data_IF_111303114970
#
_entry.id   IF_111303114970
#
_cell.length_a   1.000
_cell.length_b   1.000
_cell.length_c   1.000
_cell.angle_alpha   90.00
_cell.angle_beta   90.00
_cell.angle_gamma   90.00
#
_symmetry.space_group_name_H-M   'P 1'
#
loop_
_entity.id
_entity.type
_entity.pdbx_description
1 polymer ?
#
# COMPACT_ATOMS: atom_id res chain seq x y z
N UNK A 1 27.69 0.58 37.85
CA UNK A 1 27.24 1.43 36.82
C UNK A 1 26.17 0.88 35.49
N UNK A 2 27.47 -0.15 35.19
CA UNK A 2 27.59 -1.32 33.69
C UNK A 2 26.20 -2.40 34.10
N UNK A 3 26.65 -3.25 35.32
CA UNK A 3 25.10 -3.91 35.19
C UNK A 3 23.23 -3.53 35.22
N UNK A 4 23.50 -2.30 35.64
CA UNK A 4 21.97 -2.04 35.49
C UNK A 4 21.94 -1.37 34.02
N UNK A 5 22.49 -0.82 33.20
CA UNK A 5 22.47 -0.40 31.95
C UNK A 5 22.51 -1.80 30.81
N UNK A 6 23.44 -2.59 31.12
CA UNK A 6 22.58 -3.81 30.80
C UNK A 6 21.95 -4.47 30.45
N UNK A 7 21.13 -4.80 31.76
CA UNK A 7 20.16 -4.93 32.11
C UNK A 7 18.64 -3.91 31.83
N UNK A 8 18.88 -2.82 31.13
CA UNK A 8 18.12 -1.79 30.95
C UNK A 8 17.85 -2.25 29.11
N UNK A 9 18.74 -2.12 28.61
CA UNK A 9 19.13 -2.95 27.51
C UNK A 9 18.37 -4.30 27.16
N UNK A 10 18.40 -4.82 28.31
CA UNK A 10 17.74 -6.33 27.65
C UNK A 10 16.36 -6.07 27.74
N UNK A 11 15.25 -4.68 28.34
CA UNK A 11 14.24 -4.50 28.50
C UNK A 11 13.76 -3.78 27.07
N UNK A 12 14.61 -3.65 26.15
CA UNK A 12 14.43 -3.04 24.46
C UNK A 12 13.65 -4.20 23.90
N UNK A 13 12.77 -4.08 23.06
CA UNK A 13 12.24 -4.97 21.94
C UNK A 13 12.83 -5.29 21.05
N UNK A 14 14.55 -5.31 21.13
CA UNK A 14 14.87 -5.17 19.83
C UNK A 14 15.40 -6.69 19.45
N UNK A 15 15.56 -7.49 20.10
CA UNK A 15 15.66 -8.65 19.45
C UNK A 15 14.36 -9.63 19.01
N UNK A 16 12.76 -8.70 19.46
CA UNK A 16 11.64 -9.52 19.25
C UNK A 16 11.52 -8.96 17.66
N UNK A 17 11.89 -7.06 17.23
CA UNK A 17 12.05 -6.45 16.36
C UNK A 17 12.45 -7.59 15.15
N UNK A 18 13.84 -7.89 15.65
CA UNK A 18 14.64 -8.40 14.34
C UNK A 18 14.18 -9.76 14.02
N UNK A 19 13.35 -10.68 15.00
CA UNK A 19 13.04 -11.92 15.21
C UNK A 19 11.37 -11.94 13.96
N UNK A 20 10.77 -10.51 14.23
CA UNK A 20 9.65 -10.52 13.52
C UNK A 20 10.46 -10.09 12.02
N UNK A 21 10.83 -9.03 11.79
CA UNK A 21 11.76 -8.98 10.28
C UNK A 21 11.87 -10.69 9.72
N UNK A 22 13.05 -11.30 10.63
CA UNK A 22 13.43 -12.26 9.79
C UNK A 22 12.50 -13.48 9.51
N UNK A 23 10.82 -13.83 10.39
CA UNK A 23 10.24 -14.73 10.67
C UNK A 23 9.28 -14.06 9.15
N UNK A 24 8.87 -12.84 8.95
CA UNK A 24 8.35 -12.42 8.25
C UNK A 24 8.93 -12.11 6.67
N UNK A 25 10.12 -12.09 6.83
CA UNK A 25 10.91 -12.10 5.44
C UNK A 25 11.30 -13.38 4.99
N UNK A 26 11.00 -14.22 5.87
CA UNK A 26 11.82 -16.14 5.27
C UNK A 26 11.73 -15.90 4.13
N UNK A 27 10.17 -16.32 3.56
CA UNK A 27 9.84 -16.81 1.97
C UNK A 27 10.99 -15.59 1.21
N UNK A 28 11.39 -14.35 0.98
CA UNK A 28 11.98 -14.07 0.47
C UNK A 28 13.37 -14.39 0.52
N UNK A 29 14.09 -14.50 1.92
CA UNK A 29 15.44 -14.80 2.36
C UNK A 29 15.63 -15.80 1.53
N UNK A 30 14.99 -16.79 1.48
CA UNK A 30 15.46 -18.30 0.74
C UNK A 30 15.67 -18.10 -0.46
N UNK A 31 14.95 -17.66 -1.17
CA UNK A 31 15.33 -16.76 -2.66
C UNK A 31 16.62 -16.42 -2.51
N UNK A 32 16.59 -15.49 -1.76
CA UNK A 32 18.18 -14.81 -2.10
C UNK A 32 19.56 -15.49 -2.22
N UNK A 33 20.29 -15.33 -3.49
CA UNK A 33 21.54 -16.26 -3.83
C UNK A 33 22.21 -16.49 -2.93
N UNK A 34 22.35 -15.53 -1.51
CA UNK A 34 23.73 -16.55 -0.49
C UNK A 34 23.48 -15.14 0.30
N UNK A 35 23.75 -15.88 1.41
CA UNK A 35 23.92 -15.13 3.11
C UNK A 35 24.49 -13.84 3.05
N UNK A 36 25.33 -13.46 2.55
CA UNK A 36 25.62 -11.91 2.26
C UNK A 36 24.32 -11.02 1.95
N UNK A 37 23.70 -11.36 0.67
CA UNK A 37 22.60 -10.93 0.44
C UNK A 37 21.46 -10.90 0.77
N UNK A 38 21.32 -11.86 1.64
CA UNK A 38 20.14 -11.95 3.00
C UNK A 38 20.42 -10.66 4.03
N UNK A 39 22.04 -10.65 4.32
CA UNK A 39 22.54 -10.18 5.26
C UNK A 39 22.36 -8.08 5.03
N UNK A 40 22.48 -7.79 3.84
CA UNK A 40 22.07 -6.47 3.30
C UNK A 40 20.71 -6.14 3.54
N UNK A 41 20.01 -7.03 3.21
CA UNK A 41 18.60 -7.24 3.06
C UNK A 41 18.09 -6.42 4.51
N UNK A 42 18.46 -7.51 5.63
CA UNK A 42 17.92 -7.17 6.96
C UNK A 42 18.78 -5.61 7.49
N UNK A 43 19.89 -5.82 7.03
CA UNK A 43 20.26 -4.12 7.38
C UNK A 43 19.27 -3.47 6.37
N UNK A 44 18.96 -2.98 5.24
CA UNK A 44 18.40 -2.04 4.44
C UNK A 44 16.84 -2.09 5.60
N UNK A 45 16.45 -3.62 5.70
CA UNK A 45 14.84 -2.98 6.24
C UNK A 45 15.15 -2.61 8.02
N UNK A 46 16.01 -2.91 8.38
CA UNK A 46 16.67 -1.85 10.01
C UNK A 46 16.70 -0.59 9.55
N UNK A 47 17.74 -0.55 8.35
CA UNK A 47 17.59 0.75 8.45
C UNK A 47 16.68 1.48 8.01
N UNK A 48 15.65 1.11 6.84
CA UNK A 48 14.42 2.05 7.14
C UNK A 48 13.58 2.32 8.23
N UNK A 49 13.25 1.21 9.07
CA UNK A 49 12.77 1.03 10.54
C UNK A 49 13.32 1.97 10.97
N UNK A 50 15.19 1.83 11.51
CA UNK A 50 15.46 3.28 12.47
C UNK A 50 15.98 4.68 11.69
N UNK A 51 16.12 4.61 10.52
CA UNK A 51 16.31 6.06 9.76
C UNK A 51 14.64 6.51 9.41
N UNK A 52 13.90 5.73 8.66
CA UNK A 52 12.40 6.08 8.60
C UNK A 52 12.57 6.76 6.82
N UNK A 53 13.64 6.66 6.40
CA UNK A 53 14.19 7.14 4.85
C UNK A 53 14.65 6.01 4.17
N UNK A 54 14.52 5.82 3.08
CA UNK A 54 14.84 5.04 1.46
C UNK A 54 16.15 5.58 1.15
N UNK A 55 16.80 6.57 1.76
CA UNK A 55 18.04 7.03 1.67
C UNK A 55 18.97 6.03 2.03
N UNK A 56 19.81 5.48 0.94
CA UNK A 56 21.06 4.54 1.22
C UNK A 56 21.88 5.34 2.51
N UNK A 57 22.27 6.52 2.20
CA UNK A 57 22.95 6.46 3.51
C UNK A 57 22.07 7.02 4.61
N UNK A 58 21.04 7.71 4.52
CA UNK A 58 20.29 7.22 6.07
C UNK A 58 20.07 5.97 6.46
N UNK A 59 20.17 5.01 5.91
CA UNK A 59 19.66 3.22 6.47
C UNK A 59 21.09 3.28 6.68
N UNK A 60 21.97 3.40 5.98
CA UNK A 60 23.38 2.69 6.72
C UNK A 60 23.55 3.45 7.80
N UNK A 61 23.68 4.85 8.18
CA UNK A 61 23.79 5.20 9.63
C UNK A 61 23.49 4.66 10.83
N UNK A 62 22.34 3.87 10.21
CA UNK A 62 21.42 2.95 11.78
C UNK A 62 22.14 1.50 12.04
N UNK A 63 23.50 1.24 10.73
CA UNK A 63 24.41 0.26 10.80
C UNK A 63 25.24 0.38 10.89
N UNK A 64 26.19 1.59 10.64
CA UNK A 64 27.11 1.28 10.99
C UNK A 64 27.61 2.57 12.28
N UNK A 65 28.96 2.33 13.02
CA UNK A 65 29.28 2.88 13.97
C UNK A 65 30.41 3.93 13.89
N UNK A 66 31.25 4.31 13.02
CA UNK A 66 31.70 5.22 12.50
C UNK A 66 31.69 5.46 11.26
N UNK A 67 32.44 6.57 10.58
CA UNK A 67 31.83 7.07 9.52
C UNK A 67 32.24 6.29 8.57
N UNK A 68 33.16 5.81 8.39
CA UNK A 68 34.26 4.05 7.93
C UNK A 68 33.35 3.56 7.45
N UNK A 69 32.72 2.78 8.60
CA UNK A 69 31.76 1.70 8.74
C UNK A 69 30.14 2.27 7.99
N UNK A 70 29.95 3.37 8.56
CA UNK A 70 29.13 3.90 7.51
C UNK A 70 28.74 3.58 6.20
N UNK A 71 30.11 4.51 5.73
CA UNK A 71 30.27 4.24 4.11
C UNK A 71 30.54 2.77 4.11
N UNK A 72 30.78 1.95 4.30
CA UNK A 72 31.02 0.64 3.77
C UNK A 72 29.55 0.20 3.60
N UNK A 73 29.11 0.00 4.80
CA UNK A 73 27.35 -0.69 4.68
C UNK A 73 26.80 0.34 3.28
N UNK A 74 26.45 1.38 3.19
CA UNK A 74 25.87 2.14 1.91
C UNK A 74 26.32 1.63 1.07
N UNK A 75 28.04 1.74 0.51
CA UNK A 75 28.65 0.84 -0.64
C UNK A 75 28.05 -0.38 -0.56
N UNK A 76 27.78 -1.30 0.71
CA UNK A 76 26.97 -2.52 0.45
C UNK A 76 26.09 -2.86 -0.20
N UNK A 77 24.79 -1.73 -0.07
CA UNK A 77 23.52 -1.11 -0.18
C UNK A 77 23.66 -0.92 -1.93
N UNK A 78 24.30 0.06 -2.16
CA UNK A 78 24.50 0.07 -4.03
C UNK A 78 24.75 -1.14 -4.45
N UNK A 79 25.61 -1.82 -3.68
CA UNK A 79 26.33 -2.73 -4.72
C UNK A 79 25.23 -4.17 -4.80
N UNK A 80 24.56 -4.46 -3.98
CA UNK A 80 23.03 -5.15 -3.26
C UNK A 80 21.97 -4.60 -4.40
N UNK A 81 21.68 -3.13 -4.63
CA UNK A 81 20.66 -3.29 -5.75
C UNK A 81 21.08 -3.33 -6.84
N UNK A 82 22.21 -2.80 -7.13
CA UNK A 82 23.05 -3.11 -8.44
C UNK A 82 23.50 -4.70 -8.98
N UNK A 83 23.15 -5.25 -7.81
CA UNK A 83 23.69 -6.89 -8.41
C UNK A 83 23.19 -7.54 -9.35
N UNK A 84 23.67 -7.73 -10.43
CA UNK A 84 23.21 -8.62 -11.79
C UNK A 84 22.55 -10.35 -11.36
N UNK A 85 23.21 -11.22 -10.28
CA UNK A 85 22.47 -12.25 -9.72
C UNK A 85 21.14 -11.87 -8.91
N UNK A 86 20.45 -10.56 -8.86
CA UNK A 86 19.48 -10.14 -7.94
C UNK A 86 18.46 -9.88 -9.10
N UNK A 87 17.14 -11.00 -9.71
CA UNK A 87 16.74 -10.59 -10.14
C UNK A 87 15.49 -9.60 -9.87
N UNK A 88 14.92 -8.79 -10.62
CA UNK A 88 13.78 -7.84 -9.96
C UNK A 88 13.10 -8.40 -9.43
N UNK A 89 12.73 -9.68 -10.50
CA UNK A 89 11.28 -10.43 -10.10
C UNK A 89 11.49 -11.18 -8.90
N UNK A 90 12.72 -11.73 -8.75
CA UNK A 90 13.10 -12.82 -7.45
C UNK A 90 12.63 -11.69 -6.61
N UNK A 91 12.59 -10.58 -6.00
CA UNK A 91 12.10 -9.53 -4.95
C UNK A 91 10.20 -9.35 -5.17
N UNK A 92 9.71 -9.53 -6.15
CA UNK A 92 8.32 -8.93 -6.11
C UNK A 92 7.58 -10.10 -5.78
N UNK A 93 8.46 -11.53 -6.39
CA UNK A 93 8.07 -12.90 -5.91
C UNK A 93 8.00 -13.53 -4.67
N UNK A 94 9.29 -12.92 -3.64
CA UNK A 94 9.53 -13.45 -2.49
C UNK A 94 8.73 -12.55 -1.17
N UNK A 95 8.32 -10.78 -2.13
CA UNK A 95 7.19 -9.53 -1.00
C UNK A 95 6.18 -11.07 -1.54
N UNK A 96 5.34 -11.28 -2.64
CA UNK A 96 4.04 -11.66 -2.82
C UNK A 96 4.06 -13.39 -2.00
N UNK A 97 5.21 -13.98 -2.35
CA UNK A 97 5.11 -15.49 -1.01
C UNK A 97 5.25 -14.74 0.89
N UNK A 98 5.41 -13.87 1.17
CA UNK A 98 5.59 -12.77 2.33
C UNK A 98 3.76 -13.14 2.55
N UNK A 99 3.40 -12.20 1.30
CA UNK A 99 2.15 -11.82 2.19
C UNK A 99 1.02 -13.08 1.70
N UNK A 100 1.15 -14.56 1.11
CA UNK A 100 0.67 -15.45 0.35
C UNK A 100 0.72 -16.08 2.21
N UNK A 101 1.89 -16.24 2.66
CA UNK A 101 1.82 -17.06 4.56
C UNK A 101 1.00 -15.73 5.48
N UNK A 102 0.95 -14.99 5.29
CA UNK A 102 -0.43 -13.81 5.82
C UNK A 102 -1.62 -14.28 5.42
N UNK A 103 -1.83 -14.43 4.22
CA UNK A 103 -3.41 -15.07 3.58
C UNK A 103 -3.79 -16.22 4.20
N UNK A 104 -2.73 -17.55 4.25
CA UNK A 104 -2.97 -18.56 4.75
C UNK A 104 -3.08 -18.63 6.19
N UNK A 105 -2.48 -17.97 6.86
CA UNK A 105 -2.50 -17.46 8.24
C UNK A 105 -3.89 -17.43 8.64
N UNK A 106 -4.36 -16.16 7.78
CA UNK A 106 -5.80 -15.69 8.27
C UNK A 106 -6.96 -16.53 7.66
N UNK A 107 -6.96 -16.80 6.41
CA UNK A 107 -8.32 -17.55 5.85
C UNK A 107 -9.01 -16.82 5.53
N UNK A 108 -9.29 -15.62 5.48
CA UNK A 108 -10.60 -15.13 4.49
C UNK A 108 -11.65 -15.68 3.66
N UNK A 109 -12.55 -15.39 3.73
CA UNK A 109 -13.53 -16.22 3.25
C UNK A 109 -13.34 -16.21 1.42
N UNK A 110 -13.06 -14.94 0.88
CA UNK A 110 -12.22 -14.43 -0.20
C UNK A 110 -11.63 -13.44 -0.14
N UNK A 111 -11.20 -12.89 -1.02
CA UNK A 111 -10.01 -11.50 -1.35
C UNK A 111 -10.57 -10.57 -1.83
N UNK A 112 -10.38 -9.20 -0.86
CA UNK A 112 -10.80 -7.90 -1.56
C UNK A 112 -9.56 -7.46 -1.81
N UNK A 113 -9.40 -6.78 -3.22
CA UNK A 113 -8.14 -6.51 -3.56
C UNK A 113 -8.24 -5.22 -3.99
N UNK A 114 -7.57 -4.27 -3.07
CA UNK A 114 -7.92 -2.98 -3.90
C UNK A 114 -6.37 -2.71 -4.81
N UNK A 115 -6.86 -2.05 -6.18
CA UNK A 115 -6.08 -1.94 -7.07
C UNK A 115 -5.52 -0.04 -7.56
N UNK A 116 -4.76 0.09 -7.54
CA UNK A 116 -4.76 2.08 -7.24
C UNK A 116 -3.09 2.01 -8.16
N UNK A 117 -3.54 2.90 -8.94
CA UNK A 117 -2.76 3.62 -9.97
C UNK A 117 -1.28 4.87 -9.09
N UNK A 118 -0.81 5.16 -8.47
CA UNK A 118 0.15 5.95 -7.95
C UNK A 118 1.25 6.80 -8.70
N UNK A 119 1.14 8.42 -8.42
CA UNK A 119 2.49 8.83 -8.93
C UNK A 119 3.41 9.31 -7.75
N UNK A 120 4.65 8.79 -7.54
CA UNK A 120 5.95 8.96 -7.40
C UNK A 120 6.29 10.41 -7.61
N UNK A 121 6.36 11.82 -6.88
CA UNK A 121 7.09 12.83 -7.41
C UNK A 121 8.84 12.61 -7.09
N UNK A 122 9.07 13.31 -8.14
CA UNK A 122 10.75 13.57 -8.07
C UNK A 122 11.30 14.55 -8.17
N UNK A 123 10.76 15.83 -7.50
CA UNK A 123 11.34 17.13 -8.18
C UNK A 123 12.28 17.90 -8.03
N UNK A 124 13.30 17.42 -7.45
CA UNK A 124 14.61 17.72 -7.61
C UNK A 124 15.77 17.04 -8.19
N UNK A 125 15.11 15.93 -9.33
CA UNK A 125 16.05 15.34 -10.28
C UNK A 125 15.64 15.14 -11.27
N UNK A 126 16.20 15.87 -12.65
CA UNK A 126 16.66 15.73 -14.00
C UNK A 126 17.25 14.56 -14.60
N UNK A 127 18.08 14.03 -13.66
CA UNK A 127 19.34 13.04 -14.54
C UNK A 127 18.85 11.75 -14.43
N UNK A 128 17.37 11.36 -13.82
CA UNK A 128 17.16 9.90 -12.98
C UNK A 128 16.73 8.83 -14.75
N UNK A 129 16.90 7.92 -14.85
CA UNK A 129 16.52 6.96 -16.11
C UNK A 129 15.29 7.05 -16.10
N UNK A 130 15.05 6.97 -17.74
CA UNK A 130 13.14 7.07 -17.84
C UNK A 130 12.56 7.83 -17.07
N UNK A 131 12.81 9.08 -16.39
CA UNK A 131 11.85 10.11 -15.35
C UNK A 131 10.81 10.31 -16.57
N UNK A 132 9.40 10.23 -15.84
CA UNK A 132 7.98 10.78 -16.74
C UNK A 132 7.59 11.78 -16.20
N UNK A 133 6.81 12.58 -16.91
CA UNK A 133 6.03 13.83 -16.60
C UNK A 133 4.56 12.87 -15.84
N UNK A 134 4.47 13.23 -14.43
CA UNK A 134 3.50 12.77 -13.75
C UNK A 134 2.48 13.90 -12.90
N UNK A 135 1.23 13.67 -12.85
CA UNK A 135 0.35 14.48 -11.94
C UNK A 135 0.48 14.53 -10.74
N UNK A 136 0.65 15.58 -10.22
CA UNK A 136 0.68 15.56 -8.92
C UNK A 136 -0.18 15.48 -8.43
N UNK A 137 -0.37 14.98 -6.91
CA UNK A 137 -1.18 15.20 -5.58
C UNK A 137 -1.86 16.20 -5.16
N UNK A 138 -1.33 17.19 -5.23
CA UNK A 138 -1.75 18.74 -5.22
C UNK A 138 -2.87 18.81 -5.98
N UNK A 139 -3.75 19.16 -4.94
CA UNK A 139 -5.23 19.93 -5.95
C UNK A 139 -4.51 21.00 -7.62
N UNK A 140 -5.85 20.99 -8.59
CA UNK A 140 -5.31 21.57 -9.64
C UNK A 140 -5.29 22.84 -9.19
N UNK A 141 -4.08 23.85 -10.13
CA UNK A 141 -4.29 25.35 -10.01
C UNK A 141 -5.68 25.80 -10.02
N UNK A 142 -5.12 27.25 -9.86
CA UNK A 142 -6.87 28.24 -9.94
C UNK A 142 -7.27 28.06 -11.20
N UNK A 143 -6.59 27.51 -12.31
CA UNK A 143 -7.50 27.59 -13.94
C UNK A 143 -7.83 26.29 -13.65
N UNK A 144 -7.57 25.88 -13.21
CA UNK A 144 -8.54 23.86 -13.03
C UNK A 144 -7.51 22.96 -14.17
N UNK A 145 -6.51 23.61 -14.39
CA UNK A 145 -5.21 22.71 -14.38
C UNK A 145 -4.72 21.51 -13.51
N UNK A 146 -4.67 20.31 -14.09
CA UNK A 146 -3.55 18.94 -13.33
C UNK A 146 -2.14 19.67 -13.24
N UNK A 147 -1.62 20.17 -11.87
CA UNK A 147 -0.22 20.25 -11.65
C UNK A 147 0.53 18.76 -12.23
N UNK A 148 1.57 19.01 -12.92
CA UNK A 148 2.49 18.01 -13.83
C UNK A 148 4.05 18.29 -12.85
N UNK A 149 4.59 17.21 -12.32
CA UNK A 149 6.04 17.11 -11.83
C UNK A 149 6.79 16.10 -12.69
N UNK A 150 8.10 16.08 -12.18
CA UNK A 150 9.27 14.63 -13.04
C UNK A 150 8.56 13.42 -12.01
N UNK A 151 8.51 12.17 -12.06
CA UNK A 151 8.43 11.54 -11.27
C UNK A 151 8.10 9.84 -12.28
N UNK A 152 7.25 9.00 -11.76
CA UNK A 152 7.18 7.96 -11.82
C UNK A 152 5.85 7.23 -11.59
N UNK A 153 5.24 7.19 -12.38
CA UNK A 153 3.86 6.32 -11.79
C UNK A 153 4.14 4.90 -11.64
N UNK A 154 3.14 4.46 -10.49
CA UNK A 154 3.12 3.08 -9.90
C UNK A 154 1.90 2.52 -9.72
N UNK A 155 1.97 1.38 -9.98
CA UNK A 155 0.49 -0.06 -9.48
C UNK A 155 0.71 -0.90 -8.30
N UNK A 156 0.08 -0.93 -7.49
CA UNK A 156 -0.23 -1.34 -6.25
C UNK A 156 -1.21 -2.35 -6.38
N UNK A 157 -1.44 -3.39 -6.45
CA UNK A 157 -2.70 -4.06 -5.99
C UNK A 157 -2.55 -4.96 -4.10
N UNK A 158 -3.23 -4.85 -3.33
CA UNK A 158 -3.32 -4.62 -1.88
C UNK A 158 -4.55 -5.65 -1.89
N UNK A 159 -4.24 -6.83 -0.80
CA UNK A 159 -4.68 -7.54 -0.13
C UNK A 159 -5.57 -6.80 1.20
N UNK A 160 -6.44 -6.10 1.11
CA UNK A 160 -7.39 -4.78 2.39
C UNK A 160 -8.55 -5.75 2.83
N UNK A 161 -8.36 -6.78 3.02
CA UNK A 161 -9.58 -7.46 3.63
C UNK A 161 -8.64 -8.48 5.18
N UNK A 162 -7.63 -8.02 4.89
CA UNK A 162 -6.83 -9.13 5.91
C UNK A 162 -6.77 -8.20 6.88
N UNK A 163 -5.82 -8.56 8.33
CA UNK A 163 -6.16 -7.55 9.43
C UNK A 163 -4.65 -6.92 8.97
N UNK A 164 -3.61 -7.44 8.64
CA UNK A 164 -2.33 -7.32 7.42
C UNK A 164 -2.47 -6.99 6.34
N UNK A 165 -2.06 -5.36 5.59
CA UNK A 165 -2.64 -5.08 4.62
C UNK A 165 -1.50 -5.90 3.47
N UNK A 166 -1.63 -6.90 2.79
CA UNK A 166 -1.22 -7.54 1.87
C UNK A 166 -0.74 -7.48 0.26
N UNK A 167 0.89 -6.99 0.08
CA UNK A 167 0.84 -6.68 -1.30
C UNK A 167 0.84 -8.17 -2.45
N UNK A 168 -0.21 -7.74 -3.26
CA UNK A 168 -0.37 -8.93 -4.59
C UNK A 168 0.38 -8.87 -5.85
N UNK A 169 0.40 -7.33 -5.75
CA UNK A 169 1.20 -6.51 -7.13
C UNK A 169 2.14 -5.14 -6.90
N UNK A 170 2.94 -5.37 -7.21
CA UNK A 170 3.53 -4.00 -7.32
C UNK A 170 4.65 -3.37 -8.50
N UNK A 171 4.50 -2.36 -9.03
CA UNK A 171 5.40 -2.46 -10.07
C UNK A 171 5.70 -0.42 -10.04
N UNK A 172 6.56 -0.61 -9.99
CA UNK A 172 7.34 1.01 -10.63
C UNK A 172 7.63 0.93 -11.55
N UNK A 173 7.29 1.77 -12.55
CA UNK A 173 7.47 2.03 -14.21
C UNK A 173 7.81 3.59 -15.18
N UNK A 174 8.14 3.75 -15.76
CA UNK A 174 8.33 4.94 -16.58
C UNK A 174 7.21 4.71 -18.01
N UNK A 175 6.87 5.74 -17.84
CA UNK A 175 6.88 6.05 -19.56
C UNK A 175 7.54 6.29 -20.54
N UNK A 176 8.69 6.11 -20.77
CA UNK A 176 9.83 6.27 -21.16
C UNK A 176 10.58 5.15 -21.63
N UNK A 177 10.32 3.89 -20.76
CA UNK A 177 11.07 3.04 -21.18
C UNK A 177 10.52 1.62 -22.39
N UNK A 178 11.25 1.13 -22.55
CA UNK A 178 10.98 0.24 -23.72
C UNK A 178 9.85 -0.81 -23.80
N UNK A 179 10.04 -1.08 -21.79
CA UNK A 179 9.00 -2.38 -22.42
C UNK A 179 7.55 -1.76 -21.48
N UNK A 180 7.10 -0.62 -21.81
CA UNK A 180 5.91 0.17 -21.25
C UNK A 180 4.94 0.08 -22.05
N UNK A 181 3.86 -0.50 -22.17
CA UNK A 181 3.03 -0.24 -23.50
C UNK A 181 1.92 0.89 -23.18
N UNK A 182 1.38 0.51 -22.12
CA UNK A 182 0.13 1.50 -21.32
C UNK A 182 -0.08 1.24 -19.79
N UNK A 183 -1.38 2.77 -19.45
CA UNK A 183 -1.18 2.20 -18.31
C UNK A 183 -2.32 0.85 -17.77
N UNK A 184 -3.01 0.51 -18.88
CA UNK A 184 -4.32 -0.26 -18.93
C UNK A 184 -3.76 -1.90 -18.89
N UNK A 185 -2.12 -1.66 -19.26
CA UNK A 185 -1.44 -2.91 -19.53
C UNK A 185 -1.05 -3.45 -18.11
N UNK A 186 -0.64 -2.53 -17.71
CA UNK A 186 -0.10 -2.55 -16.24
C UNK A 186 -1.10 -3.25 -15.06
N UNK A 187 -2.16 -2.37 -15.24
CA UNK A 187 -3.65 -2.17 -14.30
C UNK A 187 -3.80 -4.17 -14.58
N UNK A 188 -3.94 -4.88 -16.03
CA UNK A 188 -4.26 -5.99 -16.47
C UNK A 188 -3.20 -6.69 -15.73
N UNK A 189 -1.60 -6.14 -15.74
CA UNK A 189 -0.80 -7.60 -14.92
C UNK A 189 -1.13 -7.44 -13.75
N UNK A 190 -1.52 -6.55 -13.24
CA UNK A 190 -1.73 -6.32 -11.89
C UNK A 190 -3.21 -7.44 -11.27
N UNK A 191 -4.23 -7.30 -12.28
CA UNK A 191 -5.18 -8.41 -11.97
C UNK A 191 -4.72 -9.80 -12.05
N UNK A 192 -3.93 -10.13 -13.31
CA UNK A 192 -3.40 -11.54 -13.67
C UNK A 192 -2.28 -11.81 -12.80
N UNK A 193 -1.75 -11.54 -12.18
CA UNK A 193 -0.56 -11.98 -11.38
C UNK A 193 -1.50 -11.96 -9.72
N UNK A 194 -2.19 -11.67 -9.23
CA UNK A 194 -3.03 -11.06 -8.42
C UNK A 194 -3.98 -12.65 -8.55
N UNK A 195 -4.44 -13.00 -9.57
CA UNK A 195 -5.27 -13.98 -9.82
C UNK A 195 -4.44 -15.14 -9.52
N UNK A 196 -3.24 -15.18 -10.52
CA UNK A 196 -3.04 -16.20 -10.63
C UNK A 196 -1.55 -16.76 -9.27
N UNK A 197 -1.16 -15.99 -8.13
CA UNK A 197 -1.10 -15.67 -6.87
C UNK A 197 -2.15 -16.57 -6.12
N UNK A 198 -3.29 -16.06 -6.23
CA UNK A 198 -4.45 -17.03 -5.18
C UNK A 198 -5.57 -18.01 -5.83
N UNK A 199 -5.10 -18.72 -6.57
CA UNK A 199 -5.27 -19.41 -8.11
C UNK A 199 -6.37 -20.58 -6.84
N UNK A 200 -7.48 -20.42 -7.25
CA UNK A 200 -8.51 -21.18 -6.84
C UNK A 200 -9.37 -20.35 -5.27
N UNK A 201 -9.14 -18.95 -5.32
CA UNK A 201 -9.99 -18.42 -4.15
C UNK A 201 -11.01 -17.62 -4.77
N UNK A 202 -11.71 -16.98 -4.28
CA UNK A 202 -12.72 -15.88 -4.81
C UNK A 202 -11.88 -15.21 -4.55
N UNK A 203 -11.92 -14.02 -5.65
CA UNK A 203 -11.08 -12.57 -5.43
C UNK A 203 -12.08 -11.90 -6.05
N UNK A 204 -12.14 -10.62 -5.24
CA UNK A 204 -13.10 -9.07 -5.33
C UNK A 204 -11.96 -8.29 -5.81
N UNK A 205 -11.85 -7.33 -7.28
CA UNK A 205 -10.97 -6.40 -6.98
C UNK A 205 -12.11 -5.02 -6.79
N UNK A 206 -11.42 -3.97 -6.19
CA UNK A 206 -11.91 -2.56 -5.54
C UNK A 206 -10.90 -1.80 -6.55
N UNK A 207 -11.43 -0.68 -7.12
CA UNK A 207 -11.02 0.54 -7.53
C UNK A 207 -11.32 1.74 -7.54
N UNK A 208 -10.54 2.97 -8.16
CA UNK A 208 -11.33 3.86 -8.01
C UNK A 208 -11.83 4.31 -9.47
N UNK A 209 -12.32 5.39 -9.60
CA UNK A 209 -12.56 6.15 -11.08
C UNK A 209 -11.86 5.59 -12.47
N UNK A 210 -10.50 5.21 -12.03
CA UNK A 210 -9.58 5.40 -12.86
C UNK A 210 -9.68 4.18 -13.75
N UNK A 211 -10.14 2.90 -13.44
CA UNK A 211 -10.68 1.46 -13.31
C UNK A 211 -12.29 1.61 -13.97
N UNK A 212 -12.83 2.64 -13.93
CA UNK A 212 -14.02 2.61 -14.84
C UNK A 212 -13.78 2.89 -16.72
N UNK A 213 -13.38 1.35 -16.85
CA UNK A 213 -13.16 1.22 -18.18
C UNK A 213 -13.51 -0.03 -18.81
N UNK A 214 -14.54 0.15 -19.99
CA UNK A 214 -14.96 -1.54 -20.59
C UNK A 214 -13.81 -2.70 -20.49
N UNK A 215 -12.61 -2.51 -21.12
CA UNK A 215 -11.52 -3.23 -21.19
C UNK A 215 -11.17 -4.30 -19.49
N UNK A 216 -11.39 -2.95 -18.53
CA UNK A 216 -10.94 -3.39 -17.69
C UNK A 216 -11.93 -4.68 -16.89
N UNK A 217 -13.17 -4.11 -17.42
CA UNK A 217 -14.43 -5.34 -16.79
C UNK A 217 -14.28 -6.54 -17.71
N UNK A 218 -14.26 -6.29 -18.92
CA UNK A 218 -14.01 -7.67 -19.61
C UNK A 218 -13.05 -8.15 -19.38
N UNK A 219 -11.63 -8.01 -19.25
CA UNK A 219 -10.43 -8.56 -18.60
C UNK A 219 -10.98 -9.73 -17.17
N UNK A 220 -11.27 -8.67 -16.04
CA UNK A 220 -11.47 -9.25 -15.07
C UNK A 220 -12.33 -10.33 -15.00
N UNK A 221 -13.77 -10.58 -15.80
CA UNK A 221 -14.88 -10.73 -15.96
C UNK A 221 -14.27 -12.15 -16.56
N UNK A 222 -13.30 -12.32 -17.55
CA UNK A 222 -12.47 -13.37 -18.51
C UNK A 222 -11.86 -13.74 -17.29
N UNK A 223 -11.22 -13.68 -16.28
CA UNK A 223 -10.25 -14.32 -15.22
C UNK A 223 -10.84 -14.67 -14.16
N UNK A 224 -12.70 -15.01 -14.45
CA UNK A 224 -13.39 -15.52 -13.82
C UNK A 224 -13.63 -15.05 -12.02
N UNK A 225 -13.17 -13.02 -11.78
CA UNK A 225 -12.99 -12.77 -11.19
C UNK A 225 -14.31 -11.68 -10.73
N UNK A 226 -14.26 -11.48 -9.47
CA UNK A 226 -15.44 -10.14 -9.27
C UNK A 226 -14.83 -9.00 -9.41
N UNK A 227 -15.08 -8.20 -9.30
CA UNK A 227 -15.00 -6.35 -8.90
C UNK A 227 -15.97 -5.39 -9.00
N UNK A 228 -15.76 -4.30 -8.02
CA UNK A 228 -16.22 -3.33 -7.71
C UNK A 228 -15.41 -1.73 -7.98
N UNK A 229 -15.77 -1.04 -9.31
CA UNK A 229 -15.50 0.25 -9.65
C UNK A 229 -16.02 1.21 -9.21
N UNK A 230 -15.53 2.78 -8.90
CA UNK A 230 -16.51 3.58 -9.09
C UNK A 230 -16.52 4.15 -10.47
N UNK A 231 -17.55 4.46 -10.89
CA UNK A 231 -18.24 4.93 -11.85
C UNK A 231 -17.43 6.75 -12.23
N UNK A 232 -16.88 6.72 -13.27
CA UNK A 232 -16.53 8.28 -13.73
C UNK A 232 -17.46 8.91 -14.59
N UNK A 233 -17.70 7.66 -15.85
CA UNK A 233 -18.74 7.80 -16.83
C UNK A 233 -19.79 7.52 -16.89
N UNK A 234 -20.62 8.60 -16.44
CA UNK A 234 -21.92 9.03 -16.25
C UNK A 234 -22.85 9.08 -17.81
N UNK A 235 -22.20 9.61 -18.75
CA UNK A 235 -22.14 9.89 -20.13
C UNK A 235 -22.68 8.60 -20.95
N UNK A 236 -22.00 7.36 -20.39
CA UNK A 236 -22.02 6.63 -21.25
C UNK A 236 -23.29 5.83 -21.44
N UNK A 237 -23.39 5.16 -22.72
CA UNK A 237 -24.83 4.71 -23.28
C UNK A 237 -24.62 3.22 -22.41
N UNK A 238 -25.71 2.66 -22.28
CA UNK A 238 -25.94 1.28 -21.15
C UNK A 238 -27.02 0.52 -21.82
N UNK A 239 -27.57 -0.65 -21.70
CA UNK A 239 -28.73 -1.32 -22.26
C UNK A 239 -29.36 -1.59 -20.70
N UNK A 240 -30.41 -1.41 -20.87
CA UNK A 240 -31.57 -1.98 -19.74
C UNK A 240 -32.60 -2.80 -20.31
N UNK A 241 -33.01 -4.48 -19.60
CA UNK A 241 -33.94 -4.42 -19.86
C UNK A 241 -35.40 -4.01 -19.30
N UNK A 242 -36.22 -3.87 -20.35
CA UNK A 242 -37.79 -3.21 -19.99
C UNK A 242 -38.17 -4.63 -20.11
N UNK A 243 -38.99 -5.05 -18.98
CA UNK A 243 -39.98 -6.27 -18.77
C UNK A 243 -41.13 -6.02 -19.57
N UNK A 244 -41.47 -5.01 -19.67
CA UNK A 244 -43.01 -4.61 -20.70
C UNK A 244 -43.04 -4.74 -22.12
N UNK A 245 -41.48 -4.66 -22.67
CA UNK A 245 -41.36 -4.72 -23.90
C UNK A 245 -40.40 -6.13 -24.28
N UNK A 246 -39.96 -6.73 -23.35
CA UNK A 246 -39.59 -8.13 -23.01
C UNK A 246 -38.19 -7.85 -24.21
N UNK A 247 -37.36 -6.44 -23.98
CA UNK A 247 -36.12 -6.10 -24.57
C UNK A 247 -35.54 -5.35 -24.43
N UNK A 248 -34.12 -5.35 -24.70
CA UNK A 248 -33.05 -4.11 -24.28
C UNK A 248 -33.58 -3.21 -24.75
N UNK A 249 -33.12 -2.28 -23.59
CA UNK A 249 -32.87 -0.56 -24.46
C UNK A 249 -32.01 -0.01 -23.81
N UNK A 250 -31.95 0.86 -24.82
CA UNK A 250 -30.50 1.88 -24.91
C UNK A 250 -30.73 2.86 -24.23
N UNK A 251 -30.15 3.53 -22.79
CA UNK A 251 -29.98 4.43 -22.22
C UNK A 251 -28.80 5.05 -22.01
N UNK A 252 -28.83 6.82 -21.46
CA UNK A 252 -27.65 6.87 -20.77
C UNK A 252 -27.78 6.49 -19.00
N UNK A 253 -26.43 6.47 -18.86
CA UNK A 253 -26.09 5.76 -17.31
C UNK A 253 -26.92 6.92 -16.44
N UNK A 254 -26.65 8.30 -16.44
CA UNK A 254 -27.03 9.41 -15.87
C UNK A 254 -28.40 9.47 -15.80
N UNK A 255 -29.08 9.19 -16.76
CA UNK A 255 -30.72 9.47 -16.20
C UNK A 255 -31.07 8.55 -15.76
N UNK A 256 -30.64 7.54 -15.94
CA UNK A 256 -30.93 5.88 -14.95
C UNK A 256 -30.48 6.18 -13.18
N UNK A 257 -29.19 6.72 -13.27
CA UNK A 257 -28.70 6.95 -11.61
C UNK A 257 -29.79 8.38 -11.42
N UNK A 258 -30.13 8.92 -12.14
CA UNK A 258 -31.18 10.24 -11.51
C UNK A 258 -32.04 9.81 -10.84
N UNK A 259 -32.90 8.84 -11.73
CA UNK A 259 -34.33 8.18 -11.85
C UNK A 259 -34.17 6.83 -10.80
N UNK A 260 -33.46 6.47 -10.50
CA UNK A 260 -33.28 5.66 -9.38
C UNK A 260 -33.63 5.28 -8.21
N UNK A 261 -34.78 4.98 -7.85
CA UNK A 261 -35.81 4.45 -6.89
C UNK A 261 -34.30 4.05 -5.48
N UNK A 262 -34.61 4.63 -4.26
CA UNK A 262 -33.77 4.14 -3.16
C UNK A 262 -34.66 3.29 -2.66
N UNK A 263 -34.29 1.72 -2.67
CA UNK A 263 -35.38 0.44 -1.64
C UNK A 263 -34.46 0.41 -0.74
N UNK A 264 -33.59 0.85 0.17
CA UNK A 264 -33.25 0.79 1.37
C UNK A 264 -32.27 1.81 1.81
N UNK A 265 -32.42 1.80 3.19
CA UNK A 265 -31.59 2.77 3.99
C UNK A 265 -30.63 2.12 5.20
N UNK A 266 -29.58 2.86 5.09
CA UNK A 266 -28.57 2.13 6.10
C UNK A 266 -27.69 3.24 6.95
N UNK A 267 -27.62 2.83 8.31
CA UNK A 267 -26.78 3.73 9.51
C UNK A 267 -25.38 3.47 8.82
N UNK A 268 -24.67 3.82 8.63
CA UNK A 268 -23.11 3.42 8.35
C UNK A 268 -22.12 4.19 9.13
N UNK A 269 -21.36 2.93 9.92
CA UNK A 269 -20.77 3.97 10.87
C UNK A 269 -19.06 4.34 9.93
N UNK A 270 -18.93 5.77 10.03
CA UNK A 270 -17.69 6.58 9.45
C UNK A 270 -16.70 6.72 10.73
N UNK A 271 -15.15 6.25 10.53
CA UNK A 271 -14.26 7.55 11.12
C UNK A 271 -13.70 8.54 10.48
N UNK A 272 -14.01 9.51 10.63
CA UNK A 272 -13.50 11.41 10.10
C UNK A 272 -12.82 11.68 11.29
N UNK A 273 -11.30 12.18 10.98
CA UNK A 273 -11.00 12.89 11.94
C UNK A 273 -10.72 12.75 13.85
N UNK A 274 -10.68 11.10 13.77
CA UNK A 274 -10.94 10.63 15.00
C UNK A 274 -12.17 10.57 15.75
N UNK A 275 -13.49 10.81 15.13
CA UNK A 275 -14.49 10.86 15.62
C UNK A 275 -15.34 9.39 14.65
N UNK A 276 -16.11 8.86 15.32
CA UNK A 276 -16.94 7.83 14.47
C UNK A 276 -18.39 8.46 14.47
N UNK A 277 -18.72 8.70 13.30
CA UNK A 277 -19.98 9.23 12.89
C UNK A 277 -21.13 8.00 12.48
N UNK A 278 -22.29 8.34 12.36
CA UNK A 278 -23.14 7.22 11.58
C UNK A 278 -23.77 7.92 10.51
N UNK A 279 -23.45 8.00 9.67
CA UNK A 279 -23.76 8.44 8.12
C UNK A 279 -25.47 8.00 7.58
N UNK A 280 -26.39 8.40 6.93
CA UNK A 280 -27.84 7.83 6.87
C UNK A 280 -26.97 7.87 5.06
N UNK A 281 -27.40 6.44 4.54
CA UNK A 281 -26.39 6.30 2.93
C UNK A 281 -27.79 5.33 2.50
N UNK A 282 -28.52 5.91 1.23
CA UNK A 282 -29.98 5.52 0.70
C UNK A 282 -29.46 5.12 -0.22
N UNK A 283 -29.52 3.32 -0.79
CA UNK A 283 -29.21 2.40 -1.52
C UNK A 283 -29.94 2.40 -2.86
N UNK A 284 -29.81 2.47 -3.77
CA UNK A 284 -30.73 1.83 -5.04
C UNK A 284 -29.73 1.36 -5.82
N UNK A 285 -30.20 0.22 -6.78
CA UNK A 285 -29.24 -1.06 -7.68
C UNK A 285 -30.43 -1.02 -9.12
N UNK A 286 -29.63 -1.47 -10.20
CA UNK A 286 -30.41 -1.74 -11.31
C UNK A 286 -29.65 -2.76 -11.95
N UNK A 287 -30.22 -3.49 -12.78
CA UNK A 287 -28.88 -4.24 -14.09
C UNK A 287 -28.95 -3.49 -15.05
N UNK A 288 -27.47 -4.08 -15.66
CA UNK A 288 -27.64 -3.20 -16.87
C UNK A 288 -26.43 -4.33 -18.03
N UNK A 289 -26.40 -3.87 -18.86
CA UNK A 289 -25.22 -4.36 -20.03
C UNK A 289 -24.52 -3.66 -20.91
N UNK A 290 -23.32 -3.69 -21.09
CA UNK A 290 -22.48 -2.64 -21.74
C UNK A 290 -23.17 -3.56 -23.01
N UNK A 291 -23.46 -2.01 -24.48
CA UNK A 291 -23.92 -2.36 -25.42
C UNK A 291 -22.52 -3.66 -26.66
N UNK A 292 -23.48 -4.31 -26.77
CA UNK A 292 -22.06 -5.60 -27.67
C UNK A 292 -21.47 -6.75 -26.42
N UNK A 293 -22.43 -6.51 -25.35
CA UNK A 293 -21.70 -7.68 -24.41
C UNK A 293 -22.98 -8.46 -24.22
N UNK A 294 -22.49 -9.67 -23.69
CA UNK A 294 -23.40 -10.57 -23.08
C UNK A 294 -23.60 -10.76 -21.32
N UNK A 295 -22.41 -10.62 -20.61
CA UNK A 295 -22.41 -10.73 -19.20
C UNK A 295 -23.42 -9.07 -18.86
N UNK A 296 -23.98 -9.52 -17.95
CA UNK A 296 -25.24 -8.63 -17.24
C UNK A 296 -23.72 -7.68 -15.84
N UNK A 297 -24.13 -6.46 -15.63
CA UNK A 297 -23.61 -5.90 -14.68
C UNK A 297 -24.38 -4.62 -13.75
N UNK A 298 -24.38 -4.48 -13.07
CA UNK A 298 -25.55 -3.61 -11.73
C UNK A 298 -24.38 -2.92 -11.14
N UNK A 299 -25.51 -1.71 -11.44
CA UNK A 299 -24.95 -0.26 -10.39
C UNK A 299 -25.59 -0.60 -9.12
N UNK A 300 -24.71 0.02 -8.62
CA UNK A 300 -25.01 0.37 -7.04
C UNK A 300 -24.90 2.16 -7.17
N UNK A 301 -26.30 2.72 -6.52
CA UNK A 301 -26.10 3.98 -5.93
C UNK A 301 -26.50 4.08 -4.64
N UNK A 302 -25.36 4.79 -4.43
CA UNK A 302 -25.31 4.87 -2.62
C UNK A 302 -25.35 6.92 -2.80
N UNK A 303 -26.57 7.03 -1.87
CA UNK A 303 -26.40 8.62 -1.84
C UNK A 303 -26.56 8.73 -0.32
N UNK A 304 -25.24 9.64 0.42
CA UNK A 304 -24.83 9.78 1.61
C UNK A 304 -25.77 11.36 1.62
N UNK A 305 -26.65 11.46 2.50
CA UNK A 305 -27.37 12.64 2.80
C UNK A 305 -26.20 13.77 3.96
N UNK A 306 -25.48 13.05 4.45
CA UNK A 306 -24.76 13.71 5.58
C UNK A 306 -23.33 14.68 4.65
N UNK A 307 -22.98 13.67 3.98
CA UNK A 307 -21.99 14.59 2.99
C UNK A 307 -22.47 14.77 2.05
N UNK A 308 -23.82 15.02 1.34
CA UNK A 308 -24.46 15.49 0.08
C UNK A 308 -24.05 15.23 -0.49
N UNK A 309 -23.42 13.66 -0.72
CA UNK A 309 -22.42 13.18 -1.58
C UNK A 309 -23.00 11.90 -2.36
N UNK A 310 -23.60 11.31 -3.98
CA UNK A 310 -23.51 10.69 -4.38
C UNK A 310 -22.61 9.70 -5.08
N UNK A 311 -22.84 8.10 -4.58
CA UNK A 311 -21.49 7.29 -5.24
C UNK A 311 -21.86 6.33 -5.99
N UNK A 312 -21.63 6.32 -7.07
CA UNK A 312 -21.92 5.54 -8.23
C UNK A 312 -21.26 4.39 -8.59
N UNK A 313 -21.11 3.07 -8.39
CA UNK A 313 -20.77 2.21 -8.40
C UNK A 313 -20.91 0.68 -9.71
N UNK A 314 -20.24 0.25 -9.97
CA UNK A 314 -20.46 -0.97 -11.49
C UNK A 314 -20.21 -2.35 -10.57
N UNK A 315 -20.48 -3.62 -11.10
CA UNK A 315 -20.23 -4.86 -10.39
C UNK A 315 -20.51 -5.86 -11.30
N UNK A 316 -20.00 -6.48 -11.33
CA UNK A 316 -20.56 -7.90 -12.15
C UNK A 316 -20.94 -8.99 -10.81
N UNK A 317 -20.92 -8.18 -9.54
CA UNK A 317 -21.56 -9.24 -8.65
C UNK A 317 -23.40 -9.03 -8.90
N UNK A 318 -23.83 -9.79 -8.74
CA UNK A 318 -25.23 -9.94 -8.82
C UNK A 318 -25.88 -9.21 -7.69
N UNK A 319 -26.30 -8.17 -7.47
CA UNK A 319 -27.31 -7.61 -6.74
C UNK A 319 -28.55 -8.02 -6.32
N UNK A 320 -28.88 -9.08 -5.85
CA UNK A 320 -30.26 -10.01 -6.00
C UNK A 320 -30.73 -9.40 -4.60
N UNK A 321 -29.71 -9.25 -3.71
CA UNK A 321 -30.65 -9.04 -1.80
C UNK A 321 -29.83 -7.96 -1.43
N UNK A 322 -30.66 -7.28 -0.04
CA UNK A 322 -30.13 -6.20 0.80
C UNK A 322 -28.79 -6.50 1.03
N UNK A 323 -28.57 -7.48 1.64
CA UNK A 323 -27.00 -8.02 2.09
C UNK A 323 -26.32 -8.31 1.19
N UNK A 324 -26.30 -8.42 -0.66
CA UNK A 324 -24.97 -8.45 -1.00
C UNK A 324 -24.70 -7.14 -1.65
N UNK A 325 -25.39 -6.07 -1.51
CA UNK A 325 -25.24 -4.95 -2.29
C UNK A 325 -24.42 -3.91 -0.67
N UNK A 326 -24.87 -4.13 0.23
CA UNK A 326 -24.42 -3.95 1.32
C UNK A 326 -22.80 -4.20 1.80
N UNK A 327 -22.80 -5.58 1.31
CA UNK A 327 -21.36 -6.14 1.24
C UNK A 327 -20.31 -5.37 -0.08
N UNK A 328 -20.93 -5.24 -1.19
CA UNK A 328 -20.51 -4.63 -2.23
C UNK A 328 -20.01 -3.02 -1.60
N UNK A 329 -20.69 -2.42 -1.28
CA UNK A 329 -20.48 -1.25 -0.56
C UNK A 329 -19.34 -1.00 0.45
N UNK A 330 -19.11 -2.19 1.16
CA UNK A 330 -18.35 -2.28 2.52
C UNK A 330 -16.86 -2.59 1.94
N UNK A 331 -17.18 -3.74 0.90
CA UNK A 331 -15.93 -3.99 0.05
C UNK A 331 -15.04 -2.73 -0.07
N UNK A 332 -16.13 -2.77 -1.20
CA UNK A 332 -15.31 -1.09 -1.86
C UNK A 332 -14.62 -0.01 -1.08
N UNK A 333 -15.37 0.25 0.28
CA UNK A 333 -15.05 1.13 1.32
C UNK A 333 -13.42 0.71 1.76
N UNK A 334 -13.37 -0.62 1.39
CA UNK A 334 -11.92 -0.76 2.06
C UNK A 334 -10.76 -0.42 0.93
N UNK A 335 -11.18 -0.13 0.34
CA UNK A 335 -10.28 0.53 -0.79
C UNK A 335 -9.79 1.85 -0.29
N UNK A 336 -10.20 2.41 0.80
CA UNK A 336 -9.00 2.68 1.37
C UNK A 336 -8.23 2.69 2.66
N UNK A 337 -8.33 1.66 2.66
CA UNK A 337 -6.99 0.93 3.48
C UNK A 337 -5.40 0.84 2.36
N UNK A 338 -5.87 1.16 0.94
CA UNK A 338 -4.59 1.40 0.42
C UNK A 338 -4.12 3.08 0.18
N UNK A 339 -5.01 4.07 0.40
CA UNK A 339 -4.48 5.20 0.49
C UNK A 339 -4.25 5.59 1.52
N UNK A 340 -4.26 4.79 2.71
CA UNK A 340 -3.78 5.12 3.79
C UNK A 340 -2.43 3.89 4.11
N UNK A 341 -2.23 3.50 3.39
CA UNK A 341 -0.86 2.66 3.32
C UNK A 341 0.14 3.84 2.15
N UNK A 342 -0.06 4.47 0.65
CA UNK A 342 0.19 5.20 0.18
C UNK A 342 1.01 6.48 1.35
N UNK A 343 -0.28 7.00 1.75
CA UNK A 343 0.33 8.08 2.77
C UNK A 343 1.37 7.83 4.00
N UNK A 344 1.32 6.99 4.18
CA UNK A 344 2.04 6.20 4.93
C UNK A 344 3.81 5.91 4.58
N UNK A 345 3.79 5.38 3.12
CA UNK A 345 4.74 5.30 2.31
C UNK A 345 5.21 7.05 1.67
N UNK A 346 4.74 7.41 1.61
CA UNK A 346 4.81 8.87 0.71
C UNK A 346 5.21 9.94 1.46
N UNK A 347 4.69 10.48 2.47
CA UNK A 347 4.58 11.67 3.42
C UNK A 347 5.04 11.62 4.88
N UNK A 348 4.41 9.99 5.47
CA UNK A 348 4.48 9.89 6.79
C UNK A 348 4.84 9.32 8.22
N UNK A 349 6.21 8.59 6.55
CA UNK A 349 6.82 7.37 7.65
C UNK A 349 7.62 6.99 6.79
N UNK A 350 8.15 6.16 5.43
CA UNK A 350 8.87 5.42 4.91
C UNK A 350 9.65 6.79 3.49
N UNK A 351 9.26 7.55 3.09
CA UNK A 351 9.20 9.09 2.30
C UNK A 351 10.19 8.38 1.01
N UNK A 352 8.86 7.62 0.46
CA UNK A 352 9.23 6.75 -0.45
C UNK A 352 10.03 7.79 -1.56
N UNK A 353 9.58 8.72 -2.09
CA UNK A 353 9.55 10.07 -3.05
C UNK A 353 11.51 9.97 -2.71
N UNK A 354 11.74 10.16 -1.74
CA UNK A 354 13.01 10.22 -1.22
C UNK A 354 14.47 9.54 -1.70
N UNK A 355 13.79 8.64 -2.41
CA UNK A 355 14.64 7.38 -2.75
C UNK A 355 15.18 7.93 -4.06
N UNK A 356 17.04 7.94 -3.51
CA UNK A 356 17.92 8.55 -4.56
C UNK A 356 19.28 7.50 -5.25
N UNK A 357 17.85 6.90 -5.68
CA UNK A 357 18.79 5.35 -6.77
C UNK A 357 18.94 6.06 -8.40
N UNK A 358 19.83 5.92 -9.25
CA UNK A 358 19.11 6.75 -10.37
C UNK A 358 18.68 5.54 -11.54
N UNK A 359 18.63 4.26 -11.57
CA UNK A 359 17.93 3.10 -12.16
C UNK A 359 16.44 2.76 -12.14
N UNK A 360 15.84 2.51 -13.20
CA UNK A 360 14.27 2.34 -12.90
C UNK A 360 14.52 0.83 -12.11
N UNK A 361 15.60 0.15 -12.65
CA UNK A 361 15.33 -1.30 -11.98
C UNK A 361 15.87 -1.18 -10.64
N UNK A 362 16.92 -0.14 -9.96
CA UNK A 362 17.23 -0.27 -8.50
C UNK A 362 16.13 0.40 -7.73
N UNK A 363 15.71 1.30 -8.62
CA UNK A 363 14.13 1.60 -8.17
C UNK A 363 13.32 0.52 -7.63
N UNK A 364 12.59 0.22 -8.39
CA UNK A 364 11.86 -0.98 -8.42
C UNK A 364 12.37 -2.27 -6.94
N UNK A 365 13.61 -2.38 -7.26
CA UNK A 365 14.15 -3.17 -5.98
C UNK A 365 14.36 -2.70 -5.34
N UNK A 366 14.61 -1.52 -4.29
CA UNK A 366 14.41 -0.62 -2.98
C UNK A 366 12.88 -0.58 -3.29
N UNK A 367 12.12 -0.41 -3.85
CA UNK A 367 10.26 -0.09 -3.96
C UNK A 367 10.07 -1.37 -2.79
N UNK A 368 10.52 -2.66 -3.64
CA UNK A 368 10.00 -3.68 -3.06
C UNK A 368 10.11 -4.04 -1.53
N UNK A 369 12.15 -3.67 -1.30
CA UNK A 369 12.28 -3.23 0.49
C UNK A 369 11.62 -1.94 1.13
N UNK A 370 10.96 -1.30 0.43
CA UNK A 370 10.07 -0.23 1.57
C UNK A 370 8.61 -0.72 1.45
N UNK A 371 8.32 -1.51 0.55
CA UNK A 371 6.79 -2.38 0.60
C UNK A 371 7.22 -3.50 1.82
N UNK A 372 8.01 -3.84 1.87
CA UNK A 372 8.22 -4.89 3.35
C UNK A 372 8.51 -4.24 4.78
N UNK A 373 9.12 -3.07 4.60
CA UNK A 373 9.39 -2.43 5.57
C UNK A 373 7.81 -1.77 6.50
N UNK A 374 7.77 -1.41 5.56
CA UNK A 374 6.01 -0.55 5.80
C UNK A 374 4.43 -2.30 6.30
N UNK A 375 4.87 -3.23 5.60
CA UNK A 375 4.38 -4.83 5.59
C UNK A 375 4.94 -4.82 7.02
N UNK A 376 6.38 -4.81 8.02
CA UNK A 376 6.73 -5.24 9.07
C UNK A 376 6.49 -4.23 10.20
N UNK A 377 5.43 -3.29 9.74
CA UNK A 377 4.94 -2.88 10.52
C UNK A 377 3.41 -2.67 11.04
N UNK A 378 2.93 -2.95 10.45
CA UNK A 378 1.64 -3.85 9.93
C UNK A 378 1.60 -4.96 11.35
N UNK A 379 2.25 -5.93 10.92
CA UNK A 379 2.64 -7.23 11.82
C UNK A 379 2.85 -6.94 12.73
N UNK A 380 3.78 -5.61 13.64
CA UNK A 380 3.83 -5.39 14.76
C UNK A 380 2.94 -4.75 15.44
N UNK A 381 2.06 -3.91 14.64
CA UNK A 381 0.78 -3.44 14.98
C UNK A 381 -0.40 -4.50 15.50
N UNK A 382 -0.28 -5.71 14.67
CA UNK A 382 -1.76 -6.39 14.46
C UNK A 382 -1.44 -7.67 15.36
N UNK A 383 -0.15 -8.23 15.24
CA UNK A 383 0.25 -9.49 15.86
C UNK A 383 0.81 -9.16 17.06
N UNK A 384 1.45 -8.08 17.35
CA UNK A 384 2.39 -7.87 18.84
C UNK A 384 1.38 -8.09 20.30
N UNK A 385 1.54 -8.34 21.12
CA UNK A 385 0.38 -7.66 22.42
C UNK A 385 -0.09 -6.45 22.26
N UNK A 386 -1.21 -5.92 22.47
CA UNK A 386 -1.61 -4.68 22.74
C UNK A 386 -1.20 -3.95 23.64
N UNK A 387 -0.17 -4.37 24.50
CA UNK A 387 0.30 -3.09 25.54
C UNK A 387 1.77 -2.93 25.17
N UNK A 388 2.35 -3.97 24.18
CA UNK A 388 3.54 -3.76 23.92
C UNK A 388 3.39 -2.49 22.36
N UNK A 389 2.18 -3.15 21.66
CA UNK A 389 2.06 -1.93 20.73
C UNK A 389 1.87 -0.51 21.37
N UNK A 390 1.24 -0.47 22.39
CA UNK A 390 0.78 0.86 23.04
C UNK A 390 2.12 1.17 23.76
N UNK A 391 3.02 1.04 24.34
CA UNK A 391 4.31 1.20 24.66
C UNK A 391 4.86 1.63 23.70
N UNK A 392 5.65 0.89 22.36
CA UNK A 392 5.92 1.38 21.13
C UNK A 392 5.06 2.95 20.19
N UNK A 393 4.18 3.04 20.78
CA UNK A 393 3.23 4.08 20.42
C UNK A 393 3.57 5.55 21.32
N UNK A 394 3.69 5.23 22.50
CA UNK A 394 4.39 6.35 23.22
C UNK A 394 5.81 6.31 23.57
N UNK A 395 6.07 5.66 23.22
CA UNK A 395 7.92 6.01 22.95
C UNK A 395 8.11 6.71 21.64
N UNK A 396 7.37 6.50 20.57
CA UNK A 396 7.04 7.23 19.44
C UNK A 396 6.57 8.77 19.49
N UNK A 397 6.19 8.94 20.94
CA UNK A 397 5.85 10.33 21.19
C UNK A 397 4.40 10.66 21.30
N UNK A 398 3.32 9.89 21.07
CA UNK A 398 2.59 10.06 21.04
C UNK A 398 1.67 10.65 22.26
N UNK A 399 1.66 12.33 21.94
CA UNK A 399 1.33 12.93 22.62
C UNK A 399 -0.50 12.29 23.20
N UNK A 400 -0.85 12.22 24.27
CA UNK A 400 -2.30 11.51 25.11
C UNK A 400 -2.16 9.97 25.07
N UNK A 401 -3.13 9.40 25.17
CA UNK A 401 -3.29 7.96 25.58
C UNK A 401 -3.29 7.60 24.34
N UNK A 402 -2.28 6.33 23.42
CA UNK A 402 -2.64 6.09 22.16
C UNK A 402 -4.05 5.66 21.95
N UNK A 403 -4.53 5.53 20.68
CA UNK A 403 -5.96 4.17 20.74
C UNK A 403 -5.70 3.51 19.75
N UNK A 404 -6.54 2.63 19.49
CA UNK A 404 -6.44 1.88 18.25
C UNK A 404 -7.39 2.43 17.02
N UNK A 405 -6.85 3.49 17.16
CA UNK A 405 -7.27 4.62 15.76
C UNK A 405 -6.42 5.19 15.61
N UNK A 406 -5.03 5.06 16.23
CA UNK A 406 -3.54 5.88 15.71
C UNK A 406 -3.15 4.95 14.28
N UNK A 407 -2.82 5.45 13.61
CA UNK A 407 -1.89 4.98 12.45
C UNK A 407 -1.07 4.36 12.82
N UNK A 408 -0.48 4.28 11.60
CA UNK A 408 1.20 3.27 11.64
C UNK A 408 2.43 4.02 12.48
N UNK A 409 1.69 5.26 11.87
CA UNK A 409 3.23 6.59 12.15
C UNK A 409 3.56 6.45 13.12
N UNK A 410 3.09 7.05 14.62
CA UNK A 410 3.36 7.09 15.88
C UNK A 410 4.25 5.12 16.08
N UNK A 411 3.99 4.34 15.91
CA UNK A 411 4.62 3.06 15.85
C UNK A 411 5.78 2.56 15.11
N UNK A 412 5.95 3.40 14.60
CA UNK A 412 7.59 3.53 13.21
C UNK A 412 8.35 4.03 14.13
N UNK A 413 7.39 5.72 14.72
CA UNK A 413 8.41 6.10 15.31
C UNK A 413 8.87 5.39 16.59
N UNK A 414 7.97 4.73 17.54
CA UNK A 414 8.49 4.03 18.49
C UNK A 414 9.60 2.74 18.18
N UNK A 415 9.30 1.76 17.31
CA UNK A 415 10.20 1.44 16.36
C UNK A 415 11.64 1.95 15.89
N UNK A 416 11.70 3.07 15.68
CA UNK A 416 12.87 3.78 15.38
C UNK A 416 13.39 4.32 16.73
N UNK A 417 12.68 4.85 17.45
CA UNK A 417 13.40 4.78 19.11
C UNK A 417 14.26 3.64 19.59
N UNK A 418 13.53 2.45 19.63
CA UNK A 418 14.17 1.44 19.56
C UNK A 418 15.51 1.26 19.04
N UNK A 419 15.69 1.18 17.89
CA UNK A 419 16.53 0.88 17.39
C UNK A 419 17.67 1.86 17.34
N UNK A 420 17.37 3.10 17.24
CA UNK A 420 18.00 4.27 17.22
C UNK A 420 19.22 4.39 18.92
N UNK A 421 18.00 3.74 19.58
CA UNK A 421 18.70 3.80 21.22
C UNK A 421 19.63 2.45 21.43
N UNK A 422 19.02 1.11 20.88
CA UNK A 422 20.30 0.01 20.53
C UNK A 422 21.78 0.92 20.21
N UNK A 423 21.44 1.35 19.15
CA UNK A 423 22.54 1.81 18.17
C UNK A 423 23.74 2.23 18.58
N UNK A 424 22.94 3.68 19.43
CA UNK A 424 23.75 5.04 20.12
C UNK A 424 23.91 4.27 21.28
N UNK A 425 23.33 3.50 22.19
CA UNK A 425 24.22 2.85 23.34
C UNK A 425 24.82 2.06 23.15
N UNK A 426 25.32 0.98 21.89
CA UNK A 426 26.34 0.27 21.60
C UNK A 426 27.46 1.06 21.34
N UNK A 427 27.27 2.20 20.33
CA UNK A 427 28.31 2.81 19.96
C UNK A 427 29.09 3.84 21.82
N UNK A 428 27.93 4.35 22.52
CA UNK A 428 28.80 5.24 23.40
C UNK A 428 29.85 3.74 24.63
N UNK A 429 29.17 2.32 24.74
CA UNK A 429 29.54 1.45 25.11
C UNK A 429 31.08 1.61 24.60
N UNK A 430 31.41 1.41 22.98
CA UNK A 430 33.02 0.99 22.27
C UNK A 430 33.22 2.01 22.22
N UNK A 431 32.98 3.86 22.24
CA UNK A 431 33.87 4.76 22.04
C UNK A 431 33.31 5.34 23.50
N UNK A 432 33.31 5.54 25.00
CA UNK A 432 33.36 6.46 26.02
C UNK A 432 33.63 7.80 25.06
N UNK A 433 33.05 8.61 25.85
CA UNK A 433 33.35 9.88 25.50
C UNK A 433 34.76 10.24 26.11
N UNK A 434 35.70 11.20 25.40
CA UNK A 434 37.17 11.68 26.10
C UNK A 434 37.05 12.86 26.85
N UNK A 435 36.48 12.90 27.81
CA UNK A 435 36.80 13.79 29.38
C UNK A 435 38.04 14.16 29.65
N UNK A 436 38.86 12.88 29.71
CA UNK A 436 40.32 13.26 29.88
C UNK A 436 40.94 14.40 29.21
N UNK A 437 40.91 14.41 27.81
CA UNK A 437 41.75 14.94 27.19
C UNK A 437 41.33 16.43 26.49
N UNK A 438 39.85 16.72 27.60
CA UNK A 438 39.57 18.22 27.76
C UNK A 438 39.82 19.12 28.61
N UNK A 439 40.54 18.46 29.68
CA UNK A 439 41.41 18.64 30.96
C UNK A 439 42.65 19.32 30.95
N UNK A 440 43.32 19.05 29.62
CA UNK A 440 44.65 19.97 29.73
C UNK A 440 44.52 21.37 28.59
N UNK A 441 44.32 22.52 28.86
CA UNK A 441 44.42 23.29 28.29
C UNK A 441 44.63 24.93 28.84
#
# INVERSE_FOLDING_TARGET
MNIALESNLAKLPIMEIQTTIQNHTEPLMEMLPDRRMQKVLENMLLGILGGQTPIITGMARQNGKTEGETWAVAKSMYRWLANKRLETTVMYQGLYQVGQKVVEGEKPEYLVVAVDPVNFEKPYTKALEGVSVVHKATPPDLTGHARLAHGYPAITATIVNTQVPVTSYANWFSYQTADFLSQNKEVEQAFETTHRLYLGRKIRFVGDSGLDDQKMFAHVVKLEDEFVFRVSHLERIVEVYNDRLERWETEKLQDLVESVPYQVTFQVLFKHAGETRCDTVHFGWFKIRIPGTQDPLWILVADDETLNRQLVLITNIPLTSVAATQQVYNDWRLRTRIEHGYRFDQEQGLDVEDMRVQTVERMRRLFAVVLLAAQIVFVIAEQWPPKAVLWLRQLGGKLGIPTDRDGPYWLLQGISAVIVTCMTLSFVFLHPFPFQEFTCG
#
